data_IF_699731953573
#
_entry.id   IF_699731953573
#
_cell.length_a   1.000
_cell.length_b   1.000
_cell.length_c   1.000
_cell.angle_alpha   90.00
_cell.angle_beta   90.00
_cell.angle_gamma   90.00
#
_symmetry.space_group_name_H-M   'P 1'
#
loop_
_entity.id
_entity.type
_entity.pdbx_description
1 polymer ?
#
# COMPACT_ATOMS: atom_id res chain seq x y z
N UNK A 1 -5.32 18.46 -9.66
CA UNK A 1 -5.99 18.19 -8.47
C UNK A 1 -5.19 17.55 -7.64
N UNK A 2 -4.98 17.59 -5.85
CA UNK A 2 -4.61 17.66 -4.82
C UNK A 2 -5.17 15.75 -4.89
N UNK A 3 -4.50 14.35 -5.19
CA UNK A 3 -5.14 13.46 -4.95
C UNK A 3 -4.86 13.17 -3.26
N UNK A 4 -6.36 12.80 -2.64
CA UNK A 4 -5.85 12.21 -1.45
C UNK A 4 -5.71 10.33 -1.26
N UNK A 5 -4.68 10.72 -0.79
CA UNK A 5 -3.90 8.45 -0.55
C UNK A 5 -4.49 8.57 0.42
N UNK A 6 -5.51 9.16 1.37
CA UNK A 6 -6.74 8.78 2.27
C UNK A 6 -7.40 8.08 1.65
N UNK A 7 -8.25 7.94 0.84
CA UNK A 7 -9.25 7.00 -0.34
C UNK A 7 -8.41 5.62 -0.31
N UNK A 8 -7.32 5.51 -0.63
CA UNK A 8 -5.97 4.15 -0.53
C UNK A 8 -6.03 3.28 1.03
N UNK A 9 -6.69 4.13 1.67
CA UNK A 9 -6.29 3.52 3.19
C UNK A 9 -7.57 2.44 3.98
N UNK A 10 -6.79 1.61 3.90
CA UNK A 10 -7.54 0.02 3.79
C UNK A 10 -7.75 -0.39 2.80
N UNK A 11 -7.35 -0.22 1.74
CA UNK A 11 -8.07 -0.48 0.76
C UNK A 11 -6.96 -1.56 0.35
N UNK A 12 -7.09 -1.99 -1.43
CA UNK A 12 -6.85 -3.09 -1.77
C UNK A 12 -5.34 -2.66 -2.42
N UNK A 13 -4.02 -3.61 -1.83
CA UNK A 13 -2.74 -2.94 -2.11
C UNK A 13 -2.82 -2.98 -3.61
N UNK A 14 -3.46 -3.82 -4.05
CA UNK A 14 -3.61 -4.08 -5.96
C UNK A 14 -3.88 -2.74 -6.97
N UNK A 15 -5.08 -2.07 -6.04
CA UNK A 15 -5.55 -0.66 -6.59
C UNK A 15 -4.37 0.28 -6.36
N UNK A 16 -3.72 0.50 -5.11
CA UNK A 16 -2.99 1.73 -5.04
C UNK A 16 -1.86 1.19 -6.45
N UNK A 17 -1.49 0.35 -6.07
CA UNK A 17 0.07 -0.30 -7.00
C UNK A 17 -0.44 0.07 -8.56
N UNK A 18 -1.69 -0.04 -9.01
CA UNK A 18 -1.96 -0.04 -10.12
C UNK A 18 -2.24 1.54 -10.36
N UNK A 19 -2.44 2.36 -9.62
CA UNK A 19 -2.75 3.82 -9.21
C UNK A 19 -1.37 4.47 -9.84
N UNK A 20 -0.46 4.32 -9.09
CA UNK A 20 1.02 4.68 -8.73
C UNK A 20 1.61 4.45 -10.26
N UNK A 21 1.47 2.82 -10.46
CA UNK A 21 2.08 2.65 -12.01
C UNK A 21 1.81 3.56 -13.38
N UNK A 22 0.20 3.28 -13.29
CA UNK A 22 -0.48 4.58 -14.55
C UNK A 22 -0.07 5.80 -14.26
N UNK A 23 0.44 6.55 -13.26
CA UNK A 23 0.76 7.95 -13.23
C UNK A 23 2.20 7.85 -12.85
N UNK A 24 3.05 6.90 -13.04
CA UNK A 24 4.64 6.49 -13.13
C UNK A 24 4.80 7.37 -11.52
N UNK A 25 4.34 6.91 -10.69
CA UNK A 25 4.76 7.65 -9.17
C UNK A 25 5.92 6.61 -9.33
N UNK A 26 6.92 7.11 -8.79
CA UNK A 26 7.98 6.22 -7.59
C UNK A 26 7.28 5.70 -6.63
N UNK A 27 7.53 4.58 -6.09
CA UNK A 27 6.89 3.76 -4.72
C UNK A 27 7.97 2.54 -4.33
N UNK A 28 7.78 2.69 -3.13
CA UNK A 28 8.38 1.54 -2.44
C UNK A 28 7.32 0.48 -0.98
N UNK A 29 7.26 -0.35 -1.48
CA UNK A 29 6.57 -1.48 -0.63
C UNK A 29 7.02 -1.98 0.79
N UNK A 30 6.29 -1.82 1.76
CA UNK A 30 6.54 -2.30 3.46
C UNK A 30 5.53 -3.65 3.63
N UNK A 31 5.87 -4.39 3.92
CA UNK A 31 4.96 -5.31 4.50
C UNK A 31 5.34 -5.06 5.85
N UNK A 32 4.33 -4.96 6.94
CA UNK A 32 4.42 -4.90 8.69
C UNK A 32 4.64 -6.27 8.67
N UNK A 33 5.62 -6.79 9.63
CA UNK A 33 6.00 -7.81 10.13
C UNK A 33 4.75 -8.77 10.69
N UNK A 34 4.37 -9.88 9.55
CA UNK A 34 3.57 -11.01 10.16
C UNK A 34 4.32 -11.79 10.60
N UNK A 35 3.76 -12.51 11.43
CA UNK A 35 4.11 -14.12 12.15
C UNK A 35 3.91 -14.91 11.11
N UNK A 36 5.16 -15.45 10.59
CA UNK A 36 5.45 -16.49 9.74
C UNK A 36 5.20 -17.40 8.69
N UNK A 37 3.44 -17.86 9.67
CA UNK A 37 2.70 -18.58 8.98
C UNK A 37 1.20 -18.40 8.27
N UNK A 38 0.74 -17.46 7.73
CA UNK A 38 -0.06 -16.73 7.34
C UNK A 38 0.41 -15.69 6.11
N UNK A 39 0.04 -16.37 4.98
CA UNK A 39 0.13 -16.00 3.56
C UNK A 39 -1.04 -15.98 2.88
N UNK A 40 -2.27 -16.25 3.40
CA UNK A 40 -3.24 -16.49 3.13
C UNK A 40 -4.90 -15.06 3.93
N UNK A 41 -3.96 -14.36 3.21
CA UNK A 41 -4.73 -12.84 3.55
C UNK A 41 -4.89 -12.06 2.04
N UNK A 42 -5.93 -10.78 2.64
CA UNK A 42 -5.89 -9.99 1.55
C UNK A 42 -4.80 -9.12 1.59
N UNK A 43 -4.07 -8.61 0.73
CA UNK A 43 -3.63 -7.18 1.31
C UNK A 43 -3.63 -5.74 1.40
N UNK A 44 -3.84 -5.26 2.04
CA UNK A 44 -4.48 -3.93 2.55
C UNK A 44 -3.34 -2.68 3.10
N UNK A 45 -3.72 -1.82 1.96
CA UNK A 45 -2.86 -0.44 2.69
C UNK A 45 -2.95 -0.41 3.93
N UNK A 46 -2.51 -0.39 5.09
CA UNK A 46 -2.20 0.17 6.39
C UNK A 46 -1.98 1.85 6.32
N UNK A 47 -0.86 2.16 5.36
CA UNK A 47 -0.15 3.48 5.76
C UNK A 47 0.31 4.06 4.31
N UNK A 48 0.18 4.93 3.97
CA UNK A 48 1.10 5.64 2.28
C UNK A 48 1.70 7.00 3.02
N UNK A 49 3.26 6.93 3.01
CA UNK A 49 4.10 7.99 3.59
C UNK A 49 4.50 8.45 2.27
N UNK A 50 4.71 9.95 1.91
CA UNK A 50 5.44 10.68 1.23
C UNK A 50 6.95 10.74 1.70
N UNK A 51 8.01 10.25 0.92
CA UNK A 51 9.26 10.65 1.05
C UNK A 51 9.45 11.79 -0.28
N UNK A 52 10.87 12.23 -0.17
CA UNK A 52 11.14 13.50 -1.27
C UNK A 52 11.24 12.34 -2.58
N UNK A 53 11.37 11.55 -2.70
CA UNK A 53 11.81 10.85 -3.88
C UNK A 53 10.82 9.70 -4.23
N UNK A 54 9.74 9.73 -3.54
CA UNK A 54 9.14 8.05 -3.34
C UNK A 54 8.13 7.86 -2.76
N UNK A 55 6.48 7.54 -2.70
CA UNK A 55 5.45 7.45 -1.96
C UNK A 55 6.16 5.67 -1.35
N UNK A 56 5.85 5.47 0.13
CA UNK A 56 6.23 4.78 1.10
C UNK A 56 5.32 4.12 1.45
N UNK A 57 4.18 2.80 0.43
CA UNK A 57 3.14 1.96 1.04
C UNK A 57 3.42 0.98 1.60
N UNK A 58 3.19 1.37 2.92
CA UNK A 58 2.86 -0.07 4.36
C UNK A 58 1.56 -0.46 4.21
N UNK A 59 1.82 -2.02 4.00
CA UNK A 59 0.68 -2.86 3.89
C UNK A 59 0.70 -4.31 4.75
N UNK A 60 -0.37 -5.08 5.28
CA UNK A 60 -0.37 -6.31 5.70
C UNK A 60 -1.48 -7.12 5.07
N UNK A 61 -1.42 -8.41 5.79
CA UNK A 61 -1.76 -9.13 5.37
C UNK A 61 -3.84 -9.03 6.27
N UNK A 62 -4.39 -8.92 5.39
CA UNK A 62 -5.74 -8.75 6.67
C UNK A 62 -6.55 -10.22 6.45
N UNK A 63 -6.81 -11.20 7.50
CA UNK A 63 -7.32 -12.14 7.69
C UNK A 63 -9.13 -11.79 7.84
N UNK A 64 -10.31 -13.06 7.78
CA UNK A 64 -11.08 -12.82 8.27
C UNK A 64 -11.31 -14.29 8.99
#
# INVERSE_FOLDING_TARGET
>A
MEFNFDDFLGGSLSEIINFLKTNNIEYKLVQTKVRKREEKGIKRVINIKKREDHYLIIWSYQYY
#
